data_IF_514259779964
#
_entry.id   IF_514259779964
#
_cell.length_a   1.000
_cell.length_b   1.000
_cell.length_c   1.000
_cell.angle_alpha   90.00
_cell.angle_beta   90.00
_cell.angle_gamma   90.00
#
_symmetry.space_group_name_H-M   'P 1'
#
loop_
_entity.id
_entity.type
_entity.pdbx_description
1 polymer ?
#
# COMPACT_ATOMS: atom_id res chain seq x y z
N UNK A 1 9.07 14.29 -34.38
CA UNK A 1 8.30 13.08 -33.22
C UNK A 1 9.20 12.98 -31.78
N UNK A 2 11.07 13.36 -32.18
CA UNK A 2 11.26 13.80 -30.89
C UNK A 2 11.23 14.49 -29.66
N UNK A 3 10.89 15.78 -29.89
CA UNK A 3 10.47 16.88 -29.33
C UNK A 3 9.41 16.56 -28.13
N UNK A 4 8.22 16.04 -28.88
CA UNK A 4 7.04 15.85 -27.94
C UNK A 4 7.29 14.86 -26.55
N UNK A 5 7.83 13.78 -26.54
CA UNK A 5 8.47 12.81 -25.89
C UNK A 5 9.27 13.54 -24.66
N UNK A 6 9.86 14.49 -24.93
CA UNK A 6 11.13 14.98 -23.42
C UNK A 6 10.20 16.03 -23.12
N UNK A 7 9.05 16.79 -23.71
CA UNK A 7 8.13 17.78 -23.18
C UNK A 7 7.55 17.02 -22.34
N UNK A 8 6.46 15.40 -22.30
CA UNK A 8 6.09 14.44 -21.72
C UNK A 8 6.49 13.64 -20.60
N UNK A 9 7.81 13.70 -20.70
CA UNK A 9 8.48 13.15 -19.34
C UNK A 9 8.52 14.24 -18.22
N UNK A 10 8.94 15.21 -18.85
CA UNK A 10 9.17 16.12 -18.09
C UNK A 10 7.62 16.67 -17.52
N UNK A 11 6.58 17.00 -17.79
CA UNK A 11 5.74 17.46 -17.19
C UNK A 11 5.18 16.42 -16.08
N UNK A 12 4.96 15.39 -16.78
CA UNK A 12 4.96 14.13 -16.13
C UNK A 12 5.79 13.82 -14.50
N UNK A 13 7.26 14.15 -14.79
CA UNK A 13 7.78 14.95 -13.48
C UNK A 13 7.66 15.69 -12.53
N UNK A 14 7.54 16.56 -12.98
CA UNK A 14 6.89 17.92 -12.36
C UNK A 14 5.06 17.41 -11.86
N UNK A 15 4.46 17.05 -12.43
CA UNK A 15 3.03 16.13 -12.04
C UNK A 15 3.25 15.67 -10.60
N UNK A 16 4.07 14.96 -10.55
CA UNK A 16 4.52 13.67 -9.25
C UNK A 16 4.67 14.51 -8.25
N UNK A 17 6.26 15.83 -8.44
CA UNK A 17 6.72 16.46 -7.74
C UNK A 17 5.34 17.54 -7.22
N UNK A 18 3.98 18.07 -7.56
CA UNK A 18 3.12 18.87 -7.85
C UNK A 18 1.97 18.27 -6.93
N UNK A 19 1.78 17.38 -6.77
CA UNK A 19 0.85 15.83 -6.11
C UNK A 19 1.78 16.11 -4.64
N UNK A 20 3.11 15.43 -4.73
CA UNK A 20 3.92 15.43 -3.77
C UNK A 20 3.90 16.23 -2.53
N UNK A 21 4.20 17.83 -3.37
CA UNK A 21 4.29 19.31 -2.45
C UNK A 21 2.78 19.24 -2.39
N UNK A 22 1.78 19.49 -3.60
CA UNK A 22 0.50 19.39 -2.75
C UNK A 22 0.04 18.50 -1.19
N UNK A 23 0.68 17.07 -1.19
CA UNK A 23 0.28 16.44 -0.06
C UNK A 23 1.15 16.91 1.04
N UNK A 24 2.81 17.60 0.75
CA UNK A 24 3.15 18.18 1.88
C UNK A 24 2.54 19.27 2.27
N UNK A 25 1.77 20.03 1.50
CA UNK A 25 1.44 21.47 1.69
C UNK A 25 -0.05 21.01 2.27
N UNK A 26 -0.76 19.98 2.44
CA UNK A 26 -2.01 19.76 2.75
C UNK A 26 -1.97 19.09 4.35
N UNK A 27 -0.40 18.43 4.03
CA UNK A 27 -0.02 17.44 5.47
C UNK A 27 0.51 18.60 6.60
N UNK A 28 1.46 19.64 6.37
CA UNK A 28 1.81 20.34 7.38
C UNK A 28 0.62 21.11 7.85
N UNK A 29 -0.59 22.05 7.56
CA UNK A 29 -1.15 22.46 8.34
C UNK A 29 -2.41 21.51 9.19
N UNK A 30 -2.82 19.98 8.93
CA UNK A 30 -3.33 19.27 9.23
C UNK A 30 -2.89 18.53 10.58
N UNK A 31 -1.10 18.28 10.44
CA UNK A 31 -0.82 18.12 11.58
C UNK A 31 -0.95 19.35 12.96
N UNK A 32 -0.70 20.68 12.59
CA UNK A 32 -1.25 21.30 13.59
C UNK A 32 -2.30 21.96 13.74
N UNK A 33 -3.18 21.78 12.78
CA UNK A 33 -4.93 22.02 12.99
C UNK A 33 -5.49 20.39 13.66
N UNK A 34 -5.15 19.71 13.73
CA UNK A 34 -5.49 18.43 14.20
C UNK A 34 -5.45 18.70 15.61
N UNK A 35 -5.01 19.54 16.81
CA UNK A 35 -5.13 19.58 18.08
C UNK A 35 -5.75 20.95 18.46
N UNK A 36 -6.42 21.55 17.62
CA UNK A 36 -7.48 22.50 17.90
C UNK A 36 -8.61 22.38 17.22
N UNK A 37 -9.65 21.39 16.26
CA UNK A 37 -10.80 21.44 15.84
C UNK A 37 -11.09 20.35 15.45
N UNK A 38 -11.81 19.47 16.38
CA UNK A 38 -13.06 18.23 15.83
C UNK A 38 -13.92 19.18 15.03
N UNK A 39 -13.20 19.13 13.48
CA UNK A 39 -14.07 19.68 12.92
C UNK A 39 -15.41 18.42 12.71
N UNK A 40 -16.78 19.16 13.36
CA UNK A 40 -18.03 18.51 13.62
C UNK A 40 -18.59 17.72 12.64
N UNK A 41 -17.68 17.99 11.06
CA UNK A 41 -18.59 16.87 9.72
C UNK A 41 -18.28 15.88 10.07
N UNK A 42 -17.55 15.03 11.06
CA UNK A 42 -17.09 13.25 11.18
C UNK A 42 -16.13 13.02 9.96
N UNK A 43 -16.00 14.40 9.07
CA UNK A 43 -14.88 13.74 8.55
C UNK A 43 -13.06 13.25 9.05
N UNK A 44 -12.30 12.58 8.35
CA UNK A 44 -11.69 12.16 9.57
C UNK A 44 -10.48 12.08 7.51
N UNK A 45 -9.01 13.06 7.51
CA UNK A 45 -8.44 12.71 7.13
C UNK A 45 -7.17 12.15 7.92
N UNK A 46 -6.56 11.09 6.87
CA UNK A 46 -5.07 10.19 7.36
C UNK A 46 -4.11 10.29 6.31
N UNK A 47 -2.47 10.17 6.67
CA UNK A 47 -1.79 11.25 6.27
C UNK A 47 -0.47 10.36 7.19
N UNK A 48 -0.07 9.27 5.95
CA UNK A 48 0.84 8.30 6.40
C UNK A 48 2.47 8.18 5.65
N UNK A 49 3.28 7.91 6.03
CA UNK A 49 4.89 7.91 5.82
C UNK A 49 5.52 7.17 5.77
N UNK A 50 5.93 5.98 5.45
CA UNK A 50 6.91 4.73 5.84
C UNK A 50 8.09 4.58 4.90
N UNK A 51 9.46 4.77 5.99
CA UNK A 51 10.46 5.16 5.12
C UNK A 51 10.77 3.16 5.57
N UNK A 52 11.23 2.49 4.39
CA UNK A 52 11.62 0.84 4.05
C UNK A 52 12.36 0.57 3.64
N UNK A 53 13.29 -0.33 3.99
CA UNK A 53 14.30 -0.88 3.75
C UNK A 53 14.28 -1.52 1.98
N UNK A 54 12.80 -2.04 1.77
CA UNK A 54 12.55 -2.85 0.36
C UNK A 54 11.13 -2.62 0.15
N UNK A 55 11.05 -2.18 -0.73
CA UNK A 55 8.93 -2.38 -0.91
C UNK A 55 8.97 -3.74 -1.63
N UNK A 56 8.10 -4.46 -0.67
CA UNK A 56 7.83 -6.26 -0.64
C UNK A 56 6.07 -5.95 -0.92
N UNK A 57 5.58 -6.57 -1.89
CA UNK A 57 3.95 -6.47 -1.82
C UNK A 57 3.55 -8.34 -2.45
N UNK A 58 2.54 -8.45 -1.47
CA UNK A 58 2.58 -9.80 -1.70
C UNK A 58 3.63 -11.12 -2.36
N UNK A 59 4.50 -10.83 -1.47
CA UNK A 59 5.54 -12.21 -1.83
C UNK A 59 6.45 -11.68 -2.68
N UNK A 60 6.55 -10.55 -3.53
CA UNK A 60 7.50 -9.97 -4.45
C UNK A 60 8.01 -8.94 -3.84
N UNK A 61 9.67 -8.91 -4.38
CA UNK A 61 10.08 -7.35 -4.25
C UNK A 61 10.13 -6.56 -5.61
N UNK A 62 9.25 -5.62 -5.51
CA UNK A 62 9.01 -4.58 -6.22
C UNK A 62 10.08 -3.38 -6.16
N UNK A 63 10.75 -2.99 -4.79
CA UNK A 63 11.59 -1.68 -4.98
C UNK A 63 12.36 -2.23 -4.15
N UNK A 64 13.96 -1.54 -3.90
CA UNK A 64 14.61 -1.27 -2.95
C UNK A 64 14.07 -0.58 -1.97
N UNK A 65 14.92 0.30 -1.00
CA UNK A 65 14.28 1.35 -0.04
C UNK A 65 13.84 2.51 -0.54
N UNK A 66 12.73 2.81 0.07
CA UNK A 66 12.10 3.76 -0.60
C UNK A 66 10.96 4.46 0.71
N UNK A 67 10.26 5.64 0.19
CA UNK A 67 9.48 6.26 1.19
C UNK A 67 8.16 6.26 0.20
N UNK A 68 7.20 5.34 1.24
CA UNK A 68 6.04 5.33 0.62
C UNK A 68 4.78 6.06 1.63
N UNK A 69 3.84 6.91 0.58
CA UNK A 69 3.12 7.88 0.81
C UNK A 69 1.93 7.63 0.61
N UNK A 70 1.04 7.78 2.02
CA UNK A 70 -0.38 7.48 1.50
C UNK A 70 -1.14 9.28 2.13
N UNK A 71 -1.99 9.40 1.46
CA UNK A 71 -3.13 10.56 1.82
C UNK A 71 -4.42 10.09 1.88
N UNK A 72 -5.05 9.91 2.70
CA UNK A 72 -6.59 9.38 2.66
C UNK A 72 -7.52 10.48 3.30
N UNK A 73 -8.58 10.28 3.18
CA UNK A 73 -10.10 10.63 3.41
C UNK A 73 -11.21 9.80 3.74
N UNK A 74 -11.57 9.95 5.08
CA UNK A 74 -12.72 9.03 5.36
C UNK A 74 -14.20 9.10 5.75
N UNK A 75 -15.12 8.83 5.37
CA UNK A 75 -16.45 9.45 5.88
C UNK A 75 -17.44 8.58 6.28
N UNK A 76 -18.37 8.28 7.10
CA UNK A 76 -19.30 7.34 7.53
C UNK A 76 -18.76 5.67 6.46
N UNK A 77 -17.49 5.18 7.02
CA UNK A 77 -17.11 4.23 6.19
C UNK A 77 -16.75 3.70 5.01
N UNK A 78 -16.68 5.35 3.88
CA UNK A 78 -16.35 5.97 3.20
C UNK A 78 -14.78 5.60 3.36
N UNK A 79 -13.95 5.91 1.94
CA UNK A 79 -12.73 6.19 2.26
C UNK A 79 -12.10 6.36 0.60
N UNK A 80 -11.21 7.29 0.67
CA UNK A 80 -10.97 7.41 -0.78
C UNK A 80 -9.27 7.87 -0.67
N UNK A 81 -8.22 7.42 -1.09
CA UNK A 81 -6.81 7.17 -0.53
C UNK A 81 -5.66 7.69 -1.77
N UNK A 82 -4.90 7.73 -1.90
CA UNK A 82 -3.76 7.86 -3.04
C UNK A 82 -2.53 7.80 -2.29
N UNK A 83 -2.07 6.83 -2.70
CA UNK A 83 -0.54 6.12 -2.39
C UNK A 83 0.42 5.88 -3.42
N UNK A 84 1.84 6.48 -3.35
CA UNK A 84 2.77 6.68 -4.09
C UNK A 84 4.17 6.17 -3.49
N UNK A 85 4.96 5.66 -3.89
CA UNK A 85 6.57 5.02 -3.49
C UNK A 85 7.42 6.18 -4.39
N UNK A 86 8.40 6.35 -3.35
CA UNK A 86 9.30 7.06 -4.10
C UNK A 86 10.80 6.29 -3.91
N UNK A 87 11.38 5.48 -4.55
CA UNK A 87 12.12 4.99 -4.55
C UNK A 87 13.81 5.82 -4.50
N UNK A 88 14.62 5.37 -3.82
CA UNK A 88 15.37 6.20 -3.22
C UNK A 88 17.14 5.87 -4.02
N UNK A 89 17.13 4.94 -4.86
CA UNK A 89 18.12 4.50 -5.98
C UNK A 89 17.88 5.07 -7.22
N UNK A 90 16.68 5.99 -7.36
CA UNK A 90 16.64 5.99 -8.61
C UNK A 90 16.05 5.73 -9.89
N UNK A 91 15.71 4.07 -9.24
CA UNK A 91 15.21 3.37 -10.32
C UNK A 91 13.68 3.51 -10.07
N UNK A 92 12.75 4.64 -10.22
CA UNK A 92 11.07 5.02 -9.73
C UNK A 92 10.45 3.99 -10.01
N UNK A 93 9.82 3.09 -9.42
CA UNK A 93 8.15 2.99 -10.05
C UNK A 93 7.60 4.37 -9.67
N UNK A 94 7.60 4.72 -10.99
CA UNK A 94 6.23 5.88 -10.99
C UNK A 94 5.05 5.72 -11.12
N UNK A 95 4.78 4.96 -9.85
CA UNK A 95 3.52 4.22 -9.52
C UNK A 95 2.48 5.36 -8.74
N UNK A 96 1.46 5.18 -8.73
CA UNK A 96 0.55 6.21 -8.05
C UNK A 96 -0.84 5.10 -7.89
N UNK A 97 -1.22 5.31 -6.85
CA UNK A 97 -2.39 3.69 -6.51
C UNK A 97 -3.19 5.01 -5.63
N UNK A 98 -4.84 4.90 -6.56
CA UNK A 98 -5.73 5.26 -6.13
C UNK A 98 -7.32 4.23 -5.60
N UNK A 99 -7.40 3.98 -4.13
CA UNK A 99 -8.36 3.20 -3.37
C UNK A 99 -9.24 3.96 -2.74
N UNK A 100 -10.77 3.40 -3.71
CA UNK A 100 -11.92 3.88 -3.00
C UNK A 100 -12.34 2.24 -2.29
N UNK A 101 -12.79 2.62 -0.59
CA UNK A 101 -13.00 1.67 -0.16
C UNK A 101 -14.59 2.02 0.57
N UNK A 102 -14.98 1.01 0.94
CA UNK A 102 -16.33 0.95 2.09
C UNK A 102 -15.94 -0.40 2.92
N UNK A 103 -16.03 0.78 4.40
CA UNK A 103 -16.09 -0.82 5.86
C UNK A 103 -17.43 -0.24 6.45
N UNK A 104 -18.13 -1.52 7.11
CA UNK A 104 -18.68 -1.69 7.74
C UNK A 104 -19.27 -2.69 8.20
N UNK A 105 -18.75 -2.82 10.08
CA UNK A 105 -18.66 -4.01 10.77
C UNK A 105 -17.71 -4.63 10.44
N UNK A 106 -17.63 -5.92 9.92
CA UNK A 106 -16.01 -6.73 9.62
C UNK A 106 -16.17 -6.85 8.49
N UNK A 107 -16.91 -6.09 7.38
CA UNK A 107 -16.33 -6.42 5.87
C UNK A 107 -16.38 -5.02 5.53
N UNK A 108 -15.24 -5.15 4.32
CA UNK A 108 -14.80 -4.33 3.79
C UNK A 108 -14.67 -4.95 1.90
N UNK A 109 -14.54 -3.63 0.96
CA UNK A 109 -14.85 -3.67 0.01
C UNK A 109 -13.53 -2.20 -0.81
N UNK A 110 -13.38 -2.95 -1.81
CA UNK A 110 -12.36 -1.79 -2.54
C UNK A 110 -12.51 -1.84 -4.13
N UNK A 111 -12.11 -1.02 -4.31
CA UNK A 111 -11.47 -0.73 -6.10
C UNK A 111 -10.05 0.00 -5.77
N UNK A 112 -8.67 -0.34 -6.18
CA UNK A 112 -7.87 0.05 -6.52
C UNK A 112 -7.85 0.24 -7.97
N UNK A 113 -7.21 1.74 -8.25
CA UNK A 113 -6.37 1.82 -9.80
C UNK A 113 -4.32 2.13 -9.49
N UNK A 114 -3.69 0.82 -10.01
CA UNK A 114 -2.74 0.92 -10.50
C UNK A 114 -2.07 1.66 -11.42
N UNK A 115 -2.15 3.08 -11.27
CA UNK A 115 -1.30 3.70 -12.08
C UNK A 115 0.05 3.86 -12.44
N UNK A 116 0.59 3.05 -13.43
CA UNK A 116 2.15 3.08 -13.80
C UNK A 116 2.00 4.21 -14.94
N UNK A 117 2.75 5.57 -14.42
CA UNK A 117 2.85 6.44 -14.84
C UNK A 117 3.69 6.66 -15.60
N UNK A 118 5.00 5.62 -15.75
CA UNK A 118 6.08 5.93 -16.59
C UNK A 118 5.86 5.03 -17.88
N UNK A 119 5.27 3.94 -17.71
CA UNK A 119 5.46 2.81 -18.81
C UNK A 119 3.88 2.98 -19.07
N UNK A 120 3.89 3.82 -20.12
CA UNK A 120 2.48 4.49 -21.50
C UNK A 120 1.36 4.63 -20.36
N UNK A 121 0.73 5.26 -19.23
CA UNK A 121 0.41 5.37 -18.44
C UNK A 121 -1.07 4.50 -18.70
N UNK A 122 -0.18 2.92 -17.83
CA UNK A 122 -0.92 1.47 -17.78
C UNK A 122 -1.76 1.60 -16.67
N UNK A 123 -3.04 1.13 -16.47
CA UNK A 123 -4.11 1.22 -15.54
C UNK A 123 -4.43 -0.21 -15.06
N UNK A 124 -4.11 0.00 -13.86
CA UNK A 124 -4.77 -1.82 -13.73
C UNK A 124 -5.98 -1.76 -12.58
N UNK A 125 -7.09 -2.02 -12.82
CA UNK A 125 -7.93 -2.04 -11.17
C UNK A 125 -8.39 -3.51 -10.92
N UNK A 126 -8.13 -3.30 -9.55
CA UNK A 126 -8.32 -4.42 -8.50
C UNK A 126 -9.45 -4.30 -7.85
N UNK A 127 -10.35 -5.19 -7.30
CA UNK A 127 -11.27 -5.37 -6.77
C UNK A 127 -10.96 -6.12 -5.66
N UNK A 128 -11.20 -5.62 -4.12
CA UNK A 128 -11.09 -6.50 -2.98
C UNK A 128 -12.30 -6.78 -2.23
N UNK A 129 -12.00 -7.52 -1.82
CA UNK A 129 -13.30 -7.91 -1.11
C UNK A 129 -12.75 -8.90 0.51
N UNK A 130 -13.34 -8.12 1.96
CA UNK A 130 -12.31 -8.67 2.79
C UNK A 130 -13.32 -8.71 3.87
N UNK A 131 -13.12 -9.61 4.90
CA UNK A 131 -13.81 -9.94 6.01
C UNK A 131 -12.86 -10.40 7.38
N UNK A 132 -13.35 -9.66 8.06
CA UNK A 132 -12.45 -10.25 9.60
C UNK A 132 -12.91 -10.39 10.90
N UNK A 133 -12.70 -11.93 10.83
CA UNK A 133 -13.33 -12.75 11.86
C UNK A 133 -13.17 -12.48 13.36
N UNK A 134 -11.95 -11.55 13.75
CA UNK A 134 -11.46 -11.12 14.92
C UNK A 134 -10.23 -11.87 15.15
N UNK A 135 -10.06 -13.21 14.46
CA UNK A 135 -8.78 -13.64 15.05
C UNK A 135 -7.79 -14.08 13.79
N UNK A 136 -8.64 -13.82 12.60
CA UNK A 136 -8.02 -13.95 11.43
C UNK A 136 -8.90 -12.94 10.63
N UNK A 137 -8.42 -12.13 9.47
CA UNK A 137 -8.76 -11.19 8.53
C UNK A 137 -8.64 -12.42 7.05
N UNK A 138 -9.68 -12.40 6.20
CA UNK A 138 -9.33 -12.99 4.85
C UNK A 138 -9.70 -12.24 4.34
N UNK A 139 -8.84 -11.84 2.95
CA UNK A 139 -8.82 -11.29 1.85
C UNK A 139 -9.28 -11.69 0.42
N UNK A 140 -9.61 -11.45 -0.43
CA UNK A 140 -9.74 -11.93 -2.15
C UNK A 140 -9.68 -10.59 -2.64
N UNK A 141 -8.32 -10.47 -3.38
CA UNK A 141 -8.12 -9.64 -4.55
C UNK A 141 -8.34 -10.16 -5.50
N UNK A 142 -9.11 -9.11 -6.84
CA UNK A 142 -8.89 -10.02 -8.29
C UNK A 142 -8.74 -8.21 -9.28
N UNK A 143 -7.99 -8.58 -9.85
CA UNK A 143 -7.57 -7.59 -10.98
C UNK A 143 -9.04 -7.78 -12.19
N UNK A 144 -9.42 -6.61 -12.53
CA UNK A 144 -11.25 -6.31 -12.86
C UNK A 144 -11.02 -5.52 -14.61
N UNK A 145 -9.47 -4.89 -14.98
CA UNK A 145 -9.60 -4.16 -15.72
C UNK A 145 -7.99 -3.82 -15.67
N UNK A 146 -7.59 -3.42 -17.02
CA UNK A 146 -6.47 -3.42 -17.80
C UNK A 146 -5.55 -4.63 -18.42
N UNK A 147 -3.79 -4.53 -18.43
CA UNK A 147 -3.21 -5.20 -19.15
C UNK A 147 -3.33 -6.99 -19.11
N UNK A 148 -3.95 -7.07 -17.46
CA UNK A 148 -4.05 -8.30 -17.12
C UNK A 148 -5.79 -8.70 -17.78
N UNK A 149 -5.68 -9.93 -18.72
CA UNK A 149 -6.98 -10.57 -18.95
C UNK A 149 -7.02 -11.69 -18.23
N UNK A 150 -6.16 -11.93 -17.33
CA UNK A 150 -6.78 -13.78 -16.43
C UNK A 150 -7.20 -13.47 -15.56
N UNK A 151 -7.71 -12.17 -14.97
CA UNK A 151 -8.35 -11.82 -13.64
C UNK A 151 -7.55 -12.18 -12.58
N UNK A 152 -6.12 -11.47 -12.77
CA UNK A 152 -5.33 -12.70 -11.56
C UNK A 152 -5.82 -12.13 -10.34
N UNK A 153 -5.68 -13.43 -9.44
CA UNK A 153 -5.90 -13.06 -8.02
C UNK A 153 -5.24 -13.27 -6.73
N UNK A 154 -5.74 -12.98 -5.35
CA UNK A 154 -4.73 -13.05 -4.73
C UNK A 154 -5.78 -13.32 -3.46
N UNK A 155 -5.32 -14.15 -2.37
CA UNK A 155 -6.23 -14.75 -1.58
C UNK A 155 -5.26 -14.33 -0.04
N UNK A 156 -5.78 -13.64 0.58
CA UNK A 156 -5.04 -14.02 2.33
C UNK A 156 -5.52 -14.40 3.74
N UNK A 157 -4.56 -14.20 4.31
CA UNK A 157 -5.44 -14.88 5.43
C UNK A 157 -4.46 -14.22 6.45
N UNK A 158 -4.80 -12.98 7.27
CA UNK A 158 -4.07 -12.22 7.82
C UNK A 158 -4.41 -12.00 9.51
N UNK A 159 -3.29 -12.81 10.67
CA UNK A 159 -3.58 -12.89 11.77
C UNK A 159 -3.14 -12.08 12.71
N UNK A 160 -3.42 -10.73 13.52
CA UNK A 160 -2.68 -10.37 14.00
C UNK A 160 -2.37 -10.50 15.50
N UNK A 161 -1.78 -10.89 16.06
CA UNK A 161 -1.26 -11.15 17.52
C UNK A 161 -0.35 -10.21 18.43
N UNK A 162 -0.62 -9.76 19.72
CA UNK A 162 0.49 -9.40 20.49
C UNK A 162 1.28 -10.69 21.37
N UNK A 163 2.51 -10.25 21.55
CA UNK A 163 3.36 -11.47 22.22
C UNK A 163 4.80 -10.55 22.74
N UNK A 164 5.44 -10.78 23.63
CA UNK A 164 6.48 -10.05 24.45
C UNK A 164 6.73 -8.70 24.58
N UNK A 165 4.96 -7.70 24.61
CA UNK A 165 5.19 -6.40 24.19
C UNK A 165 5.61 -5.73 22.92
N UNK A 166 5.42 -6.43 21.53
CA UNK A 166 5.17 -6.34 20.24
C UNK A 166 3.89 -6.48 20.06
N UNK A 167 3.32 -5.76 18.73
CA UNK A 167 2.60 -6.48 17.58
C UNK A 167 2.77 -6.93 16.78
N UNK A 168 2.25 -8.34 16.13
CA UNK A 168 2.79 -9.26 15.14
C UNK A 168 1.64 -9.53 14.27
N UNK A 169 2.31 -9.98 13.35
CA UNK A 169 1.18 -9.90 12.05
C UNK A 169 1.70 -10.93 11.17
N UNK A 170 1.12 -12.44 11.09
CA UNK A 170 1.25 -13.32 10.49
C UNK A 170 0.39 -13.24 9.11
N UNK A 171 1.15 -13.19 7.97
CA UNK A 171 -0.13 -13.57 6.70
C UNK A 171 0.27 -15.25 5.66
N UNK A 172 -0.55 -15.34 5.13
CA UNK A 172 -0.65 -16.50 4.29
C UNK A 172 -1.21 -16.14 3.51
N UNK A 173 -0.54 -15.85 2.01
CA UNK A 173 -1.22 -15.36 0.73
C UNK A 173 -0.63 -16.56 -0.45
N UNK A 174 -1.51 -16.56 -0.97
CA UNK A 174 -1.92 -17.03 -2.56
C UNK A 174 -2.73 -16.95 -3.72
N UNK A 175 -1.81 -17.05 -4.74
CA UNK A 175 -3.39 -17.22 -5.98
C UNK A 175 -3.77 -18.27 -6.26
N UNK A 176 -5.18 -18.08 -6.65
CA UNK A 176 -5.78 -19.08 -6.12
C UNK A 176 -5.78 -20.24 -7.89
N UNK A 177 -5.59 -19.32 -9.07
CA UNK A 177 -4.83 -19.96 -10.67
C UNK A 177 -3.84 -19.38 -10.92
N UNK A 178 -3.45 -20.00 -11.89
CA UNK A 178 -2.15 -19.60 -12.95
C UNK A 178 -2.83 -18.32 -13.28
N UNK A 179 -1.19 -16.92 -13.05
CA UNK A 179 -1.75 -15.86 -14.14
C UNK A 179 0.02 -15.79 -14.49
N UNK A 180 0.15 -14.57 -15.49
CA UNK A 180 1.93 -13.97 -15.67
C UNK A 180 1.88 -13.23 -14.93
N UNK A 181 0.91 -12.95 -14.06
CA UNK A 181 1.24 -11.56 -12.91
C UNK A 181 1.87 -11.69 -12.06
N UNK A 182 1.35 -12.57 -10.95
CA UNK A 182 2.18 -13.93 -10.00
C UNK A 182 3.02 -14.92 -10.56
N UNK A 183 3.59 -14.47 -11.64
CA UNK A 183 4.71 -15.80 -12.17
C UNK A 183 4.40 -17.05 -11.71
N UNK A 184 3.08 -17.35 -12.36
CA UNK A 184 2.45 -19.22 -11.48
C UNK A 184 1.30 -19.57 -12.56
N UNK A 185 1.71 -20.74 -12.97
CA UNK A 185 0.74 -21.73 -14.17
C UNK A 185 -0.48 -22.79 -13.02
N UNK A 186 -0.55 -22.49 -12.08
CA UNK A 186 -1.84 -22.85 -11.10
C UNK A 186 -1.73 -21.90 -9.79
N UNK A 187 -2.76 -22.81 -9.00
CA UNK A 187 -2.73 -22.64 -7.24
C UNK A 187 -1.65 -22.53 -6.74
N UNK A 188 -0.90 -21.51 -6.04
CA UNK A 188 0.85 -21.08 -5.72
C UNK A 188 0.22 -20.09 -4.45
N UNK A 189 1.35 -20.73 -3.11
CA UNK A 189 1.38 -20.47 -1.94
C UNK A 189 2.54 -19.57 -2.77
N UNK A 190 2.38 -17.86 -2.21
CA UNK A 190 3.34 -16.86 -2.72
C UNK A 190 3.91 -15.90 -1.78
N UNK A 191 2.91 -15.62 -0.32
CA UNK A 191 3.25 -15.14 0.54
C UNK A 191 3.10 -15.56 1.87
N UNK A 192 4.35 -15.78 2.76
CA UNK A 192 4.35 -15.96 4.06
C UNK A 192 5.10 -15.27 4.57
N UNK A 193 4.66 -14.62 5.55
CA UNK A 193 4.87 -13.24 6.28
C UNK A 193 4.49 -13.27 7.56
N UNK A 194 5.56 -12.99 8.26
CA UNK A 194 5.36 -12.49 9.53
C UNK A 194 6.39 -11.17 9.56
N UNK A 195 5.62 -10.34 10.67
CA UNK A 195 5.99 -9.36 10.94
C UNK A 195 5.60 -8.64 12.74
N UNK A 196 7.09 -7.61 13.10
CA UNK A 196 6.47 -7.48 14.23
C UNK A 196 7.02 -5.78 14.51
N UNK A 197 5.67 -5.23 15.21
CA UNK A 197 6.21 -3.63 15.22
C UNK A 197 5.91 -2.98 16.36
N UNK A 198 6.13 -1.59 16.70
CA UNK A 198 6.04 -1.11 17.72
C UNK A 198 6.30 0.35 18.15
N UNK A 199 4.95 0.59 18.79
CA UNK A 199 4.90 2.39 18.47
C UNK A 199 5.77 2.91 19.73
N UNK A 200 6.40 3.73 19.56
CA UNK A 200 7.03 4.66 20.29
C UNK A 200 6.44 5.99 19.98
N UNK A 201 6.19 6.40 21.35
CA UNK A 201 5.38 8.11 21.70
C UNK A 201 7.03 9.06 21.95
N UNK A 202 7.01 9.88 21.04
CA UNK A 202 8.15 11.25 21.44
C UNK A 202 7.55 12.13 21.70
N UNK A 203 7.65 12.35 22.95
CA UNK A 203 7.06 13.56 23.99
C UNK A 203 5.25 13.00 23.77
N UNK A 204 4.51 14.16 23.69
CA UNK A 204 2.94 14.21 24.14
C UNK A 204 2.29 14.37 22.48
N UNK A 205 3.12 14.80 21.46
CA UNK A 205 2.45 14.98 20.63
C UNK A 205 2.66 14.50 19.05
N UNK A 206 3.51 13.52 19.14
CA UNK A 206 4.34 12.24 18.12
C UNK A 206 4.17 10.84 18.62
N UNK A 207 4.02 10.35 17.59
CA UNK A 207 4.35 8.98 17.72
C UNK A 207 4.85 8.04 16.15
N UNK A 208 5.71 7.52 16.30
CA UNK A 208 6.41 6.44 15.18
C UNK A 208 6.26 5.01 15.64
N UNK A 209 5.74 4.25 14.69
CA UNK A 209 6.57 2.87 14.73
C UNK A 209 7.26 2.11 14.12
N UNK A 210 8.17 1.33 14.52
CA UNK A 210 9.57 0.59 14.03
C UNK A 210 8.72 -0.72 13.96
N UNK A 211 8.78 -1.41 12.34
CA UNK A 211 8.56 -2.24 12.16
C UNK A 211 9.61 -3.35 11.45
N UNK A 212 9.49 -4.81 11.29
CA UNK A 212 10.33 -5.16 10.84
C UNK A 212 9.06 -6.30 10.15
N UNK A 213 9.75 -7.15 8.94
CA UNK A 213 8.79 -8.01 8.36
C UNK A 213 9.85 -9.01 7.66
N UNK A 214 9.52 -10.51 7.73
CA UNK A 214 10.42 -11.87 6.97
C UNK A 214 9.07 -12.23 6.12
N UNK A 215 9.84 -12.37 4.73
CA UNK A 215 8.77 -12.56 3.78
C UNK A 215 9.51 -13.57 3.42
N UNK A 216 8.70 -14.74 3.13
CA UNK A 216 9.36 -16.41 1.92
C UNK A 216 8.15 -16.38 0.98
N UNK A 217 8.65 -16.21 -0.75
CA UNK A 217 8.20 -16.68 -1.00
C UNK A 217 8.43 -18.46 -1.67
N UNK A 218 7.24 -19.12 -1.79
CA UNK A 218 7.40 -20.62 -1.82
C UNK A 218 7.56 -20.80 -3.45
N UNK A 219 6.98 -19.80 -4.33
CA UNK A 219 6.70 -20.07 -5.14
C UNK A 219 7.97 -20.15 -6.37
N UNK A 220 8.49 -18.37 -5.52
CA UNK A 220 9.70 -18.25 -6.45
C UNK A 220 10.67 -18.30 -5.61
N UNK A 221 10.63 -19.37 -4.84
CA UNK A 221 12.01 -20.03 -3.60
C UNK A 221 12.49 -18.48 -2.88
N UNK A 222 12.19 -17.74 -2.42
CA UNK A 222 12.78 -16.37 -2.13
C UNK A 222 12.13 -15.86 -0.95
N UNK A 223 13.80 -15.40 -0.05
CA UNK A 223 13.77 -14.62 1.35
C UNK A 223 13.76 -13.52 1.28
N UNK A 224 12.88 -12.34 1.60
CA UNK A 224 13.05 -11.23 1.84
C UNK A 224 12.95 -10.57 2.80
N UNK A 225 13.29 -9.34 3.71
CA UNK A 225 13.70 -8.53 5.15
C UNK A 225 13.44 -7.42 4.45
N UNK A 226 12.35 -7.10 5.40
CA UNK A 226 11.88 -5.32 5.48
C UNK A 226 12.28 -5.04 6.97
N UNK A 227 12.54 -3.93 7.11
CA UNK A 227 12.49 -2.69 7.73
C UNK A 227 12.46 -1.82 7.20
N UNK A 228 11.61 -1.03 8.91
CA UNK A 228 10.53 0.59 8.44
C UNK A 228 10.38 1.44 9.55
N UNK A 229 9.79 2.46 9.34
CA UNK A 229 9.75 3.50 10.21
C UNK A 229 8.59 4.39 9.87
N UNK A 230 7.59 4.03 10.29
CA UNK A 230 5.93 4.86 10.32
C UNK A 230 6.03 6.27 10.56
N UNK A 231 5.55 7.48 10.32
CA UNK A 231 5.28 8.41 10.61
C UNK A 231 3.69 8.67 10.88
#
# INVERSE_FOLDING_TARGET
MWFNSVKDTKMKKNLKKWVLLLVAAIALPVTTMAQEKKVELGVNLDVTMDVVSSYIWRGQKLGNACLQTTVGVAYKGFSLSAWSPIVFDGNDNDEIDLTLAYETGNFSVSLTDYWMTEIGDEHTLEAQLGYDFGVVGVNWYTNVYGDDKEYASYISLIAPFSLIGLDWEAEVGATPWGTDYYGTDKFSVCDLSLGASKEFNIGSWFSTTLFAKATYNPTAEKFYGTVGISF
#
